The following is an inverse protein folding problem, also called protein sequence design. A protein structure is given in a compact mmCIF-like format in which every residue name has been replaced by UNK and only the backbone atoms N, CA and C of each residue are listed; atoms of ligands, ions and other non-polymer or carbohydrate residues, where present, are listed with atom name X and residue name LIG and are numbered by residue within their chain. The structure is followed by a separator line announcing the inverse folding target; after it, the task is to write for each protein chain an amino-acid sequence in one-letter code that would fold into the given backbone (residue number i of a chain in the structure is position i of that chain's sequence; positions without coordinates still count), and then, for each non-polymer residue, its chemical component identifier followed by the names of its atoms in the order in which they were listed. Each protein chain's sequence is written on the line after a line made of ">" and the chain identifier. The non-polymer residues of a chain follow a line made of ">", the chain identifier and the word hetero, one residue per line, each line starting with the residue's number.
data_IF_302817219084
#
_entry.id   IF_302817219084
#
_cell.length_a   1.000
_cell.length_b   1.000
_cell.length_c   1.000
_cell.angle_alpha   90.00
_cell.angle_beta   90.00
_cell.angle_gamma   90.00
#
_symmetry.space_group_name_H-M   'P 1'
#
loop_
_entity.id
_entity.type
_entity.pdbx_description
1 polymer ?
#
# COMPACT_ATOMS: atom_id res chain seq x y z
N UNK A 1 -12.58 -16.20 -4.21
CA UNK A 1 -13.62 -14.99 -3.96
C UNK A 1 -14.33 -14.42 -2.87
N UNK A 2 -14.37 -13.13 -2.83
CA UNK A 2 -15.11 -12.97 -1.17
C UNK A 2 -16.07 -12.20 -1.96
N UNK A 3 -16.94 -12.18 -0.39
CA UNK A 3 -18.70 -11.45 -0.72
C UNK A 3 -18.60 -10.68 0.30
N UNK A 4 -19.15 -9.17 0.40
CA UNK A 4 -19.51 -8.39 1.94
C UNK A 4 -20.56 -8.06 1.53
N UNK A 5 -21.24 -7.68 2.24
CA UNK A 5 -23.22 -6.52 2.37
C UNK A 5 -22.35 -5.54 2.49
N UNK A 6 -23.10 -4.40 1.93
CA UNK A 6 -22.96 -2.89 2.61
C UNK A 6 -24.56 -2.30 2.65
N UNK A 7 -24.59 -1.71 3.59
CA UNK A 7 -25.80 -1.01 3.56
C UNK A 7 -25.39 0.98 3.61
N UNK A 8 -26.62 1.31 2.64
CA UNK A 8 -26.14 2.79 2.30
C UNK A 8 -27.36 3.68 2.59
N UNK A 9 -26.96 4.83 2.64
CA UNK A 9 -28.60 5.72 2.65
C UNK A 9 -29.21 5.43 1.13
N UNK A 10 -30.57 5.04 1.40
CA UNK A 10 -31.13 4.88 0.08
C UNK A 10 -31.20 6.19 -0.79
N UNK A 11 -31.01 7.45 -0.35
CA UNK A 11 -30.99 8.21 -1.82
C UNK A 11 -29.40 7.98 -2.28
N UNK A 12 -28.41 7.49 -2.02
CA UNK A 12 -27.38 7.23 -2.33
C UNK A 12 -27.17 5.59 -3.14
N UNK A 13 -27.95 5.12 -2.32
CA UNK A 13 -28.17 3.58 -3.02
C UNK A 13 -29.32 4.04 -4.66
N UNK A 14 -29.47 4.73 -4.65
CA UNK A 14 -30.52 5.37 -5.76
C UNK A 14 -29.42 5.56 -6.79
N UNK A 15 -29.15 6.79 -6.03
CA UNK A 15 -27.52 7.33 -7.72
C UNK A 15 -26.54 6.48 -7.71
N UNK A 16 -26.39 6.18 -6.83
CA UNK A 16 -24.87 4.41 -7.26
C UNK A 16 -25.83 3.91 -8.06
N UNK A 17 -26.69 3.06 -8.02
CA UNK A 17 -27.76 2.17 -8.96
C UNK A 17 -27.47 3.02 -10.36
N UNK A 18 -28.06 4.32 -10.32
CA UNK A 18 -28.59 5.00 -11.66
C UNK A 18 -27.34 5.04 -12.57
N UNK A 19 -26.37 4.87 -11.59
CA UNK A 19 -24.60 5.07 -12.44
C UNK A 19 -23.92 4.03 -12.76
N UNK A 20 -25.00 2.46 -12.48
CA UNK A 20 -24.12 2.12 -12.34
C UNK A 20 -23.14 1.57 -11.55
N UNK A 21 -22.89 1.89 -10.61
CA UNK A 21 -21.27 1.94 -9.62
C UNK A 21 -21.66 0.58 -8.62
N UNK A 22 -22.80 -0.14 -8.72
CA UNK A 22 -23.31 -0.81 -7.94
C UNK A 22 -23.03 -2.64 -8.73
N UNK A 23 -22.26 -2.27 -9.93
CA UNK A 23 -22.08 -3.70 -10.49
C UNK A 23 -21.05 -4.27 -9.96
N UNK A 24 -20.86 -5.34 -9.65
CA UNK A 24 -19.35 -5.73 -8.95
C UNK A 24 -18.29 -5.48 -9.73
N UNK A 25 -18.36 -5.61 -10.91
CA UNK A 25 -17.05 -4.74 -11.55
C UNK A 25 -16.52 -3.37 -11.44
N UNK A 26 -17.49 -2.37 -11.79
CA UNK A 26 -17.36 -1.05 -11.34
C UNK A 26 -17.21 -0.85 -9.81
N UNK A 27 -17.63 -2.16 -8.58
CA UNK A 27 -17.07 -1.65 -7.24
C UNK A 27 -15.80 -2.16 -7.20
N UNK A 28 -15.50 -3.82 -7.72
CA UNK A 28 -14.27 -3.96 -7.58
C UNK A 28 -13.09 -2.66 -8.57
N UNK A 29 -13.49 -1.76 -9.55
CA UNK A 29 -12.79 -0.39 -9.97
C UNK A 29 -12.55 0.12 -8.85
N UNK A 30 -13.66 0.72 -8.51
CA UNK A 30 -13.55 1.30 -7.34
C UNK A 30 -12.67 1.16 -6.33
N UNK A 31 -12.70 0.14 -5.83
CA UNK A 31 -11.49 -0.21 -5.01
C UNK A 31 -10.12 -0.67 -4.86
N UNK A 32 -9.73 -0.78 -6.06
CA UNK A 32 -8.33 -1.24 -6.86
C UNK A 32 -7.92 0.22 -7.03
N UNK A 33 -9.07 1.32 -7.21
CA UNK A 33 -8.41 3.14 -7.41
C UNK A 33 -7.92 3.38 -6.31
N UNK A 34 -9.12 3.33 -4.83
CA UNK A 34 -8.73 3.65 -3.55
C UNK A 34 -7.41 2.91 -3.07
N UNK A 35 -7.35 1.46 -3.07
CA UNK A 35 -6.32 1.34 -2.44
C UNK A 35 -4.73 1.31 -3.36
N UNK A 36 -4.57 1.91 -4.33
CA UNK A 36 -3.70 2.47 -5.20
C UNK A 36 -3.72 3.98 -4.55
N UNK A 37 -4.60 4.66 -4.41
CA UNK A 37 -4.63 5.98 -3.81
C UNK A 37 -3.79 5.83 -2.00
N UNK A 38 -4.59 4.98 -1.46
CA UNK A 38 -4.10 4.63 -0.06
C UNK A 38 -2.36 4.35 -0.33
N UNK A 39 -1.76 3.68 -1.04
CA UNK A 39 -0.69 3.20 -0.95
C UNK A 39 0.25 4.36 -1.37
N UNK A 40 -0.42 5.23 -2.52
CA UNK A 40 0.61 6.36 -2.80
C UNK A 40 0.47 7.54 -1.81
N UNK A 41 -0.43 7.79 -0.52
CA UNK A 41 -0.65 8.34 0.34
C UNK A 41 0.30 8.34 1.53
N UNK A 42 0.39 6.38 1.90
CA UNK A 42 1.63 6.04 2.90
C UNK A 42 2.72 6.16 2.52
N UNK A 43 3.14 6.30 0.99
CA UNK A 43 4.50 6.40 0.48
C UNK A 43 4.55 7.91 0.54
N UNK A 44 3.94 8.55 0.14
CA UNK A 44 4.11 10.16 0.71
C UNK A 44 4.57 10.47 1.59
N UNK A 45 3.46 10.12 2.93
CA UNK A 45 3.57 10.24 4.28
C UNK A 45 5.32 9.79 4.60
N UNK A 46 5.35 8.64 4.18
CA UNK A 46 6.78 8.30 4.50
C UNK A 46 8.02 9.21 4.46
N UNK A 47 7.57 9.60 2.88
CA UNK A 47 9.04 10.63 2.18
C UNK A 47 8.73 11.99 2.94
N UNK A 48 7.96 12.46 3.15
CA UNK A 48 7.46 13.78 4.11
C UNK A 48 8.77 13.30 5.47
N UNK A 49 8.05 12.47 5.68
CA UNK A 49 8.70 12.16 7.18
C UNK A 49 10.40 12.16 7.09
N UNK A 50 11.01 11.44 6.14
CA UNK A 50 12.32 11.80 5.99
C UNK A 50 12.82 12.65 4.89
N UNK A 51 12.09 14.07 4.56
CA UNK A 51 12.36 15.06 4.31
C UNK A 51 12.38 16.19 5.63
N UNK A 52 11.73 15.69 6.28
CA UNK A 52 11.72 16.44 7.63
C UNK A 52 12.69 15.53 8.86
N UNK A 53 13.34 14.50 8.63
CA UNK A 53 14.44 14.53 9.19
C UNK A 53 15.86 15.00 9.09
N UNK A 54 16.91 15.72 10.14
CA UNK A 54 18.34 15.93 10.21
C UNK A 54 19.29 14.64 9.89
N UNK A 55 18.70 14.05 9.59
CA UNK A 55 19.64 12.65 9.13
C UNK A 55 20.35 12.87 7.62
N UNK A 56 21.39 12.71 7.58
CA UNK A 56 22.26 12.92 6.40
C UNK A 56 22.11 11.37 6.16
N UNK A 57 21.90 11.46 4.63
CA UNK A 57 21.52 9.83 3.56
C UNK A 57 23.30 9.67 3.77
N UNK A 58 23.03 8.11 3.98
CA UNK A 58 23.95 7.21 4.14
C UNK A 58 24.53 7.17 2.65
N UNK A 59 26.19 6.91 2.62
CA UNK A 59 27.03 6.80 1.17
C UNK A 59 26.35 5.10 0.73
N UNK A 60 26.19 4.87 -0.64
CA UNK A 60 25.96 3.82 -1.32
C UNK A 60 27.33 2.63 -0.97
N UNK A 61 28.19 2.82 -0.09
CA UNK A 61 28.86 1.66 0.03
C UNK A 61 28.99 1.04 1.72
N UNK A 62 28.66 2.55 2.21
CA UNK A 62 27.87 2.15 3.81
C UNK A 62 26.84 1.14 3.79
N UNK A 63 25.95 1.77 2.84
CA UNK A 63 24.70 0.98 2.75
C UNK A 63 24.80 -0.74 2.37
N UNK A 64 25.63 -0.29 1.22
CA UNK A 64 25.79 -2.33 1.10
C UNK A 64 26.60 -3.13 1.70
N UNK A 65 27.62 -2.11 2.78
CA UNK A 65 28.73 -3.14 3.96
C UNK A 65 26.99 -3.22 5.00
N UNK A 66 25.93 -2.56 5.59
CA UNK A 66 25.10 -2.79 6.46
C UNK A 66 24.53 -3.98 5.59
N UNK A 67 24.17 -4.10 4.85
CA UNK A 67 23.16 -4.98 4.08
C UNK A 67 23.52 -6.19 4.18
N UNK A 68 25.37 -6.17 4.03
CA UNK A 68 25.80 -7.83 3.95
C UNK A 68 25.54 -8.31 5.06
N UNK A 69 26.15 -7.73 6.18
CA UNK A 69 26.29 -8.17 7.13
C UNK A 69 24.86 -8.57 7.78
N UNK A 70 23.91 -8.38 7.54
CA UNK A 70 22.30 -8.38 8.00
C UNK A 70 22.11 -9.84 7.02
N UNK A 71 21.85 -10.05 5.23
CA UNK A 71 22.03 -11.13 4.56
C UNK A 71 22.95 -12.36 5.56
N UNK A 72 24.18 -12.18 5.70
CA UNK A 72 25.26 -13.14 6.56
C UNK A 72 24.12 -13.26 7.61
N UNK A 73 23.91 -12.74 8.76
CA UNK A 73 23.10 -13.09 10.01
C UNK A 73 21.91 -13.74 9.34
N UNK A 74 21.26 -13.72 8.51
CA UNK A 74 19.44 -14.13 7.85
C UNK A 74 20.05 -15.39 7.42
N UNK A 75 21.37 -15.70 6.78
CA UNK A 75 21.39 -17.11 6.13
C UNK A 75 21.23 -18.04 7.33
N UNK A 76 20.41 -18.49 7.28
CA UNK A 76 20.53 -20.33 7.58
C UNK A 76 21.33 -21.25 7.10
N UNK A 77 21.99 -21.80 7.57
CA UNK A 77 22.78 -22.86 7.01
C UNK A 77 21.95 -23.92 6.48
N UNK A 78 21.81 -24.28 5.05
CA UNK A 78 20.93 -24.93 4.68
C UNK A 78 21.27 -26.56 5.15
N UNK A 79 20.00 -27.00 5.73
CA UNK A 79 20.40 -28.16 6.36
C UNK A 79 21.04 -28.93 5.27
N UNK A 80 22.02 -29.70 5.54
CA UNK A 80 23.25 -30.59 5.07
C UNK A 80 22.18 -32.42 5.12
#
# INVERSE_FOLDING_TARGET
>A
MASFQLTLPDDLAEQAAEFGLLDPSAIADLLRAEIRRQIMHKISAGIASLESSDEVPMSEEDVQAEVRVVRDTQRVPARA
#
